data_IF_863358200566
#
_entry.id   IF_863358200566
#
_cell.length_a   1.000
_cell.length_b   1.000
_cell.length_c   1.000
_cell.angle_alpha   90.00
_cell.angle_beta   90.00
_cell.angle_gamma   90.00
#
_symmetry.space_group_name_H-M   'P 1'
#
loop_
_entity.id
_entity.type
_entity.pdbx_description
1 polymer ?
#
# COMPACT_ATOMS: atom_id res chain seq x y z
N UNK A 1 -13.39 1.18 0.28
CA UNK A 1 -11.59 1.26 -0.71
C UNK A 1 -11.71 2.74 -1.14
N UNK A 2 -10.86 3.51 -1.58
CA UNK A 2 -10.89 4.74 -1.40
C UNK A 2 -11.46 5.53 -3.31
N UNK A 3 -12.41 6.21 -3.25
CA UNK A 3 -12.90 7.18 -3.91
C UNK A 3 -12.62 8.00 -2.78
N UNK A 4 -12.32 9.75 -3.27
CA UNK A 4 -12.23 11.29 -2.83
C UNK A 4 -13.04 10.88 -1.37
N UNK A 5 -12.65 11.86 -0.11
CA UNK A 5 -13.34 11.93 0.91
C UNK A 5 -14.36 11.87 0.92
N UNK A 6 -15.73 12.65 0.24
CA UNK A 6 -16.67 12.64 0.19
C UNK A 6 -17.55 12.01 -1.41
N UNK A 7 -16.60 11.07 -1.89
CA UNK A 7 -17.32 10.03 -2.73
C UNK A 7 -17.84 8.82 -2.50
N UNK A 8 -18.48 8.09 -3.30
CA UNK A 8 -19.06 6.96 -2.65
C UNK A 8 -18.11 6.04 -2.32
N UNK A 9 -17.62 5.29 -1.59
CA UNK A 9 -16.63 4.26 -1.29
C UNK A 9 -16.99 3.12 -1.96
N UNK A 10 -16.26 2.70 -2.50
CA UNK A 10 -16.77 0.85 -3.43
C UNK A 10 -16.70 -0.05 -1.80
N UNK A 11 -17.82 -0.93 -1.77
CA UNK A 11 -18.31 -1.79 -0.90
C UNK A 11 -18.16 -3.26 -1.08
N UNK A 12 -17.70 -4.25 -0.60
CA UNK A 12 -17.72 -5.63 -0.87
C UNK A 12 -18.72 -6.17 0.26
N UNK A 13 -19.13 -7.22 -0.76
CA UNK A 13 -20.35 -7.92 0.19
C UNK A 13 -20.14 -8.25 1.41
N UNK A 14 -18.91 -8.38 2.11
CA UNK A 14 -19.17 -8.76 3.54
C UNK A 14 -18.49 -7.38 3.78
N UNK A 15 -18.81 -6.98 5.61
CA UNK A 15 -18.56 -5.96 6.06
C UNK A 15 -16.83 -5.87 6.88
N UNK A 16 -15.66 -5.01 6.87
CA UNK A 16 -14.59 -5.17 7.59
C UNK A 16 -15.46 -5.98 8.92
N UNK A 17 -13.88 -7.26 9.29
CA UNK A 17 -14.27 -7.64 10.71
C UNK A 17 -13.98 -7.70 11.51
N UNK A 18 -13.16 -6.38 11.62
CA UNK A 18 -12.30 -5.57 12.45
C UNK A 18 -13.36 -4.44 13.35
N UNK A 19 -14.66 -3.88 12.72
CA UNK A 19 -14.94 -2.98 13.10
C UNK A 19 -16.80 -3.76 13.51
N UNK A 20 -17.27 -3.29 14.36
CA UNK A 20 -18.28 -3.57 15.35
C UNK A 20 -19.58 -2.51 14.76
N UNK A 21 -20.79 -2.91 14.62
CA UNK A 21 -21.77 -1.32 14.19
C UNK A 21 -21.95 -0.22 15.19
N UNK A 22 -21.28 -0.81 16.94
CA UNK A 22 -21.24 0.36 18.06
C UNK A 22 -20.16 0.78 17.62
N UNK A 23 -19.22 0.87 16.99
CA UNK A 23 -17.81 1.98 17.03
C UNK A 23 -17.68 2.97 16.54
N UNK A 24 -17.98 3.85 17.22
CA UNK A 24 -17.70 5.53 15.93
C UNK A 24 -16.35 5.45 16.18
N UNK A 25 -15.65 4.47 15.02
CA UNK A 25 -13.89 4.52 14.66
C UNK A 25 -14.01 5.01 13.18
N UNK A 26 -12.91 5.79 13.06
CA UNK A 26 -12.84 5.99 12.12
C UNK A 26 -11.60 5.37 11.13
N UNK A 27 -12.29 4.55 10.16
CA UNK A 27 -11.50 3.57 9.36
C UNK A 27 -10.72 3.61 8.55
N UNK A 28 -9.84 3.43 8.17
CA UNK A 28 -8.83 3.49 7.02
C UNK A 28 -9.56 2.95 5.78
N UNK A 29 -9.12 3.22 4.75
CA UNK A 29 -9.90 2.87 3.37
C UNK A 29 -9.27 1.43 3.17
N UNK A 30 -9.52 0.18 3.61
CA UNK A 30 -9.19 -1.04 3.34
C UNK A 30 -10.21 -2.06 2.98
N UNK A 31 -9.76 -2.66 1.82
CA UNK A 31 -10.55 -4.13 1.45
C UNK A 31 -9.94 -5.45 1.93
N UNK A 32 -10.36 -6.35 2.51
CA UNK A 32 -10.39 -7.26 2.61
C UNK A 32 -9.80 -8.33 1.44
N UNK A 33 -9.30 -8.99 0.87
CA UNK A 33 -9.91 -10.48 0.20
C UNK A 33 -9.40 -11.93 0.69
N UNK A 34 -10.36 -12.60 1.11
CA UNK A 34 -9.39 -14.01 1.65
C UNK A 34 -9.56 -15.41 0.34
N UNK A 35 -8.13 -15.42 -0.11
CA UNK A 35 -7.95 -16.20 -1.14
C UNK A 35 -7.38 -17.34 -0.78
N UNK A 36 -7.50 -18.40 -1.67
CA UNK A 36 -6.77 -20.27 -1.43
C UNK A 36 -6.45 -20.11 -2.60
N UNK A 37 -5.49 -21.35 -2.30
CA UNK A 37 -4.36 -21.47 -3.20
C UNK A 37 -4.06 -22.97 -2.89
N UNK A 38 -3.73 -23.91 -3.92
CA UNK A 38 -3.29 -24.69 -3.63
C UNK A 38 -1.75 -24.86 -4.44
N UNK A 39 -1.00 -25.05 -3.46
CA UNK A 39 0.47 -25.11 -3.51
C UNK A 39 0.91 -26.83 -3.84
N UNK A 40 0.08 -28.15 -4.15
CA UNK A 40 0.45 -28.89 -4.27
C UNK A 40 0.97 -29.62 -3.13
N UNK A 41 0.95 -31.38 -3.08
CA UNK A 41 1.46 -31.93 -2.08
C UNK A 41 0.52 -32.06 -0.76
N UNK A 42 -1.25 -31.64 -1.12
CA UNK A 42 -1.82 -31.68 -0.32
C UNK A 42 -1.57 -30.61 0.76
N UNK A 43 -0.57 -29.26 0.29
CA UNK A 43 -0.68 -27.94 0.89
C UNK A 43 -1.86 -26.97 -0.20
N UNK A 44 -2.75 -26.53 0.91
CA UNK A 44 -3.61 -25.51 0.56
C UNK A 44 -2.94 -24.27 1.48
N UNK A 45 -3.02 -23.20 0.70
CA UNK A 45 -2.91 -22.08 1.41
C UNK A 45 -3.71 -20.95 1.23
N UNK A 46 -4.51 -20.89 2.38
CA UNK A 46 -5.35 -19.88 2.72
C UNK A 46 -5.05 -18.21 3.62
N UNK A 47 -5.21 -17.19 2.85
CA UNK A 47 -4.17 -15.92 2.91
C UNK A 47 -5.27 -14.57 2.93
N UNK A 48 -5.38 -13.82 4.19
CA UNK A 48 -6.28 -12.59 3.89
C UNK A 48 -5.13 -11.81 3.04
N UNK A 49 -5.65 -10.87 2.39
CA UNK A 49 -4.95 -9.89 1.38
C UNK A 49 -5.86 -8.76 1.27
N UNK A 50 -5.37 -7.54 1.42
CA UNK A 50 -5.56 -6.34 1.30
C UNK A 50 -4.81 -5.58 0.00
N UNK A 51 -6.30 -4.71 -0.21
CA UNK A 51 -6.73 -3.72 -1.20
C UNK A 51 -6.74 -2.33 -0.48
N UNK A 52 -6.36 -1.06 -0.84
CA UNK A 52 -5.91 0.04 -0.17
C UNK A 52 -7.11 1.37 -0.78
N UNK A 53 -7.45 0.79 -2.20
CA UNK A 53 -7.62 1.80 -3.58
C UNK A 53 -8.72 0.97 -4.56
N UNK A 54 -9.20 1.88 -5.13
CA UNK A 54 -10.10 1.09 -6.05
C UNK A 54 -10.06 2.02 -7.14
N UNK A 55 -9.94 2.02 -8.97
CA UNK A 55 -10.37 3.16 -9.67
C UNK A 55 -11.97 2.28 -10.03
N UNK A 56 -12.66 3.19 -10.17
CA UNK A 56 -14.03 3.08 -10.40
C UNK A 56 -14.24 3.44 -11.93
N UNK A 57 -13.72 2.48 -12.94
CA UNK A 57 -14.14 1.98 -14.27
C UNK A 57 -14.50 1.37 -14.19
N UNK A 58 -15.81 0.89 -15.65
CA UNK A 58 -16.67 -0.27 -15.96
C UNK A 58 -15.93 -2.00 -15.84
N UNK A 59 -15.09 -1.91 -15.00
CA UNK A 59 -14.33 -2.81 -14.82
C UNK A 59 -13.30 -2.67 -13.76
N UNK A 60 -13.69 -2.30 -11.50
CA UNK A 60 -12.84 -2.06 -11.35
C UNK A 60 -11.66 -2.21 -10.90
N UNK A 61 -10.90 -1.57 -10.77
CA UNK A 61 -9.39 -2.05 -10.84
C UNK A 61 -8.84 -1.65 -9.65
N UNK A 62 -8.23 -2.52 -8.29
CA UNK A 62 -7.86 -2.82 -6.95
C UNK A 62 -6.42 -2.29 -7.22
N UNK A 63 -5.91 -1.56 -6.00
CA UNK A 63 -4.64 -0.68 -5.71
C UNK A 63 -4.64 -0.92 -4.84
N UNK A 64 -3.13 -1.43 -4.52
CA UNK A 64 -2.28 -1.37 -3.26
C UNK A 64 -1.09 -0.05 -3.29
N UNK A 65 -1.47 0.67 -2.48
CA UNK A 65 -1.08 1.92 -2.20
C UNK A 65 0.12 1.69 -0.52
N UNK A 66 1.19 2.07 -1.13
CA UNK A 66 2.24 1.73 -0.29
C UNK A 66 3.33 3.61 -0.39
N UNK A 67 3.83 4.14 0.53
CA UNK A 67 5.27 4.91 0.58
C UNK A 67 6.22 4.81 0.96
N UNK A 68 7.02 5.53 0.34
CA UNK A 68 8.61 5.42 0.37
C UNK A 68 8.68 6.65 1.00
N UNK A 69 9.55 6.69 2.21
CA UNK A 69 10.18 8.15 2.99
C UNK A 69 11.47 8.40 2.72
N UNK A 70 11.88 9.59 2.53
CA UNK A 70 13.05 10.12 2.67
C UNK A 70 13.12 10.91 4.06
N UNK A 71 13.90 10.53 4.86
CA UNK A 71 14.48 11.45 5.76
C UNK A 71 15.72 12.48 5.94
N UNK A 72 17.08 12.07 5.31
CA UNK A 72 18.40 12.72 5.45
C UNK A 72 18.95 12.08 4.52
N UNK A 73 18.76 12.64 3.31
CA UNK A 73 19.46 12.09 2.02
C UNK A 73 20.86 11.96 1.89
N UNK A 74 21.70 13.28 2.95
CA UNK A 74 23.00 13.32 2.76
C UNK A 74 23.47 11.97 3.67
N UNK A 75 23.19 11.87 4.80
CA UNK A 75 23.51 10.45 5.77
C UNK A 75 22.85 9.20 5.25
N UNK A 76 21.44 9.11 4.36
CA UNK A 76 21.43 8.45 3.50
C UNK A 76 21.74 8.16 2.32
N UNK A 77 22.93 8.28 2.05
CA UNK A 77 24.14 8.09 0.85
C UNK A 77 23.16 8.23 -0.50
N UNK A 78 22.19 9.45 -0.35
CA UNK A 78 21.10 8.93 -1.40
C UNK A 78 20.95 10.50 -2.16
N UNK A 79 19.83 10.49 -3.06
CA UNK A 79 19.94 11.76 -3.96
C UNK A 79 18.54 12.23 -2.96
N UNK A 80 18.60 13.38 -3.12
CA UNK A 80 17.81 14.45 -2.35
C UNK A 80 16.51 14.59 -3.01
N UNK A 81 15.22 14.24 -2.58
CA UNK A 81 13.83 14.19 -3.74
C UNK A 81 13.67 14.90 -4.44
N UNK A 82 13.69 16.20 -3.78
CA UNK A 82 13.14 17.54 -3.98
C UNK A 82 13.93 18.12 -5.08
N UNK A 83 15.45 18.14 -5.05
CA UNK A 83 16.18 18.51 -6.14
C UNK A 83 15.87 17.75 -7.64
N UNK A 84 16.14 16.15 -7.37
CA UNK A 84 16.03 15.17 -8.37
C UNK A 84 15.50 14.00 -7.74
N UNK A 85 14.55 13.46 -7.96
CA UNK A 85 13.52 12.02 -7.52
C UNK A 85 15.00 10.69 -7.79
N UNK A 86 15.66 10.09 -7.03
CA UNK A 86 16.31 9.04 -7.03
C UNK A 86 15.84 7.83 -8.45
N UNK A 87 17.10 7.33 -8.58
CA UNK A 87 16.84 6.47 -9.59
C UNK A 87 16.38 5.36 -8.76
N UNK A 88 14.99 4.04 -9.46
CA UNK A 88 14.59 3.39 -9.15
C UNK A 88 15.60 2.02 -8.09
N UNK A 89 16.61 2.14 -9.08
CA UNK A 89 18.04 0.82 -8.66
C UNK A 89 18.92 1.57 -7.47
N UNK A 90 18.53 3.14 -6.96
CA UNK A 90 19.36 3.07 -5.66
C UNK A 90 17.82 2.99 -4.83
N UNK A 91 16.80 3.13 -4.78
CA UNK A 91 15.76 3.06 -3.96
C UNK A 91 15.66 1.10 -3.93
N UNK A 92 15.83 0.71 -4.68
CA UNK A 92 15.75 -0.58 -4.80
C UNK A 92 17.00 -1.09 -3.87
N UNK A 93 18.56 -0.32 -4.23
CA UNK A 93 19.47 -0.99 -3.21
C UNK A 93 19.10 -0.26 -1.95
N UNK A 94 18.24 0.42 -1.33
CA UNK A 94 18.48 0.98 -0.36
C UNK A 94 16.66 -0.02 0.80
N UNK A 95 16.18 0.00 0.15
CA UNK A 95 14.90 -0.46 0.41
C UNK A 95 14.45 -1.75 -0.35
N UNK A 96 15.48 -2.79 -0.81
CA UNK A 96 15.12 -3.63 -1.27
C UNK A 96 14.07 -4.99 -0.56
N UNK A 97 14.11 -5.10 1.03
CA UNK A 97 13.43 -6.43 1.43
C UNK A 97 12.33 -5.45 1.35
N UNK A 98 12.09 -3.90 2.02
CA UNK A 98 11.06 -3.25 1.89
C UNK A 98 10.12 -3.30 0.66
N UNK A 99 10.65 -3.32 -0.18
CA UNK A 99 10.17 -3.46 -1.69
C UNK A 99 9.90 -4.52 -1.94
N UNK A 100 10.29 -5.60 -2.13
CA UNK A 100 10.00 -6.86 -2.13
C UNK A 100 8.87 -7.94 -1.46
N UNK A 101 8.45 -7.04 -0.28
CA UNK A 101 7.75 -7.73 0.71
C UNK A 101 6.37 -6.84 0.00
N UNK A 102 6.20 -5.55 -0.21
CA UNK A 102 5.51 -4.77 -0.71
C UNK A 102 4.72 -4.94 -1.78
N UNK A 103 5.67 -5.37 -2.98
CA UNK A 103 5.60 -6.41 -4.49
C UNK A 103 4.69 -7.75 -4.32
N UNK A 104 5.35 -8.36 -3.18
CA UNK A 104 4.78 -9.85 -2.78
C UNK A 104 3.37 -9.92 -2.18
N UNK A 105 2.85 -8.48 -1.34
CA UNK A 105 1.82 -7.80 -1.01
C UNK A 105 0.99 -7.84 -2.30
N UNK A 106 1.00 -6.56 -2.81
CA UNK A 106 0.25 -6.75 -4.01
C UNK A 106 -0.17 -7.77 -4.90
N UNK A 107 1.15 -8.73 -5.59
CA UNK A 107 1.02 -9.98 -6.14
C UNK A 107 -0.39 -10.87 -5.48
N UNK A 108 0.26 -11.29 -4.18
CA UNK A 108 -0.66 -11.96 -4.07
C UNK A 108 -2.16 -11.41 -3.69
N UNK A 109 -2.57 -10.54 -3.33
CA UNK A 109 -3.94 -9.61 -3.46
C UNK A 109 -4.37 -9.96 -4.60
N UNK A 110 -3.33 -9.95 -6.01
CA UNK A 110 -4.35 -9.72 -7.38
C UNK A 110 -4.73 -8.21 -7.72
N UNK A 111 -3.55 -7.22 -6.86
CA UNK A 111 -3.66 -5.78 -7.46
C UNK A 111 -2.89 -5.38 -8.20
N UNK A 112 -4.19 -4.68 -9.69
CA UNK A 112 -4.01 -4.22 -10.56
C UNK A 112 -2.76 -3.28 -10.83
N UNK A 113 -2.63 -2.31 -9.45
CA UNK A 113 -2.29 -1.73 -9.72
C UNK A 113 -1.02 -1.83 -8.52
N UNK A 114 0.36 -2.07 -8.11
CA UNK A 114 1.05 -1.13 -6.64
C UNK A 114 1.87 0.04 -7.28
N UNK A 115 1.04 1.56 -6.53
CA UNK A 115 1.10 2.45 -6.50
C UNK A 115 2.24 3.31 -5.04
N UNK A 116 3.14 3.88 -5.42
CA UNK A 116 4.22 4.27 -4.32
C UNK A 116 4.29 5.38 -4.21
N UNK A 117 3.90 6.03 -3.22
CA UNK A 117 4.42 7.29 -2.89
C UNK A 117 5.57 7.88 -2.56
N UNK A 118 5.98 9.11 -2.64
CA UNK A 118 7.35 9.54 -2.37
C UNK A 118 7.18 10.97 -1.13
N UNK A 119 7.71 10.13 0.00
CA UNK A 119 7.34 11.25 0.88
C UNK A 119 8.24 11.67 1.50
N UNK A 120 8.99 13.23 1.65
CA UNK A 120 10.23 13.54 2.05
C UNK A 120 9.65 14.66 3.75
N UNK A 121 11.02 14.21 4.20
CA UNK A 121 10.52 15.40 5.54
C UNK A 121 10.22 16.92 5.35
N UNK A 122 10.36 17.46 5.96
CA UNK A 122 9.92 19.05 5.06
C UNK A 122 11.16 19.65 5.70
N UNK A 123 11.99 19.40 7.05
CA UNK A 123 13.13 19.68 7.74
C UNK A 123 13.60 18.27 7.93
N UNK A 124 15.13 17.53 7.77
CA UNK A 124 15.50 16.03 7.94
C UNK A 124 15.76 15.70 9.49
N UNK A 125 16.18 16.96 9.86
CA UNK A 125 15.49 16.75 11.38
C UNK A 125 14.52 17.01 11.99
N UNK A 126 13.31 17.08 11.61
CA UNK A 126 12.26 17.40 12.35
C UNK A 126 11.48 16.05 12.05
N UNK A 127 11.01 15.07 12.35
CA UNK A 127 10.30 13.86 11.99
C UNK A 127 8.66 14.25 11.77
N UNK A 128 7.98 14.92 12.53
CA UNK A 128 6.97 15.49 12.79
C UNK A 128 6.50 15.50 11.15
N UNK A 129 6.57 16.38 10.17
CA UNK A 129 6.42 16.97 9.63
C UNK A 129 7.02 16.43 7.95
N UNK A 130 5.93 15.77 6.54
CA UNK A 130 6.76 15.67 5.53
C UNK A 130 5.73 16.38 4.65
#
# INVERSE_FOLDING_TARGET
>A
MIAGPNEPKYKFDEHNPFITEDEDIEVASVGYRYKKSDLGSDIVLAARCEHNGVFQTPIHQFLSIKALNQWDSKLANGSEWRQKLGTQRDELRNNACKLAKLTVQAVLAGSEQLKLGYVSRINSRDPSRS
#
